data_IF_509504299236
#
_entry.id   IF_509504299236
#
_cell.length_a   1.000
_cell.length_b   1.000
_cell.length_c   1.000
_cell.angle_alpha   90.00
_cell.angle_beta   90.00
_cell.angle_gamma   90.00
#
_symmetry.space_group_name_H-M   'P 1'
#
loop_
_entity.id
_entity.type
_entity.pdbx_description
1 polymer ?
#
# COMPACT_ATOMS: atom_id res chain seq x y z
N UNK A 1 -2.19 12.92 -10.19
CA UNK A 1 -2.01 14.09 -9.97
C UNK A 1 -1.61 14.14 -8.21
N UNK A 2 -0.67 14.53 -8.27
CA UNK A 2 0.04 14.68 -6.63
C UNK A 2 -0.67 16.17 -6.16
N UNK A 3 -1.00 16.86 -6.96
CA UNK A 3 -2.20 17.60 -6.27
C UNK A 3 -3.71 17.67 -6.18
N UNK A 4 -4.10 16.30 -5.86
CA UNK A 4 -5.60 16.05 -5.75
C UNK A 4 -6.08 17.10 -4.15
N UNK A 5 -6.31 17.71 -4.40
CA UNK A 5 -7.16 18.56 -2.99
C UNK A 5 -7.49 17.60 -1.75
N UNK A 6 -7.15 17.96 -0.50
CA UNK A 6 -7.75 16.61 0.68
C UNK A 6 -7.06 15.38 0.40
N UNK A 7 -6.13 15.30 -0.30
CA UNK A 7 -4.90 14.08 -0.33
C UNK A 7 -3.52 14.44 0.31
N UNK A 8 -3.02 13.57 0.63
CA UNK A 8 -1.33 13.80 0.68
C UNK A 8 -0.97 13.52 -0.15
N UNK A 9 -0.25 14.34 -1.19
CA UNK A 9 0.72 14.02 -2.24
C UNK A 9 -0.22 13.30 -3.27
N UNK A 10 -1.96 12.73 -3.03
CA UNK A 10 -2.31 11.96 -4.16
C UNK A 10 -2.77 10.37 -3.20
N UNK A 11 -2.09 10.69 -1.68
CA UNK A 11 -2.48 9.48 -0.92
C UNK A 11 -3.49 9.69 0.00
N UNK A 12 -4.53 8.79 0.09
CA UNK A 12 -5.80 9.15 1.06
C UNK A 12 -5.42 7.85 2.32
N UNK A 13 -5.96 8.11 3.56
CA UNK A 13 -5.62 7.61 4.53
C UNK A 13 -7.36 6.83 4.77
N UNK A 14 -7.24 5.67 5.44
CA UNK A 14 -9.06 5.82 5.69
C UNK A 14 -8.49 4.55 7.05
N UNK A 15 -9.32 4.79 8.29
CA UNK A 15 -9.70 3.80 9.48
C UNK A 15 -11.11 3.00 8.88
N UNK A 16 -10.97 1.83 9.20
CA UNK A 16 -12.05 0.77 9.11
C UNK A 16 -12.42 -0.03 10.13
N UNK A 17 -13.27 -0.27 10.13
CA UNK A 17 -14.23 -1.20 11.30
C UNK A 17 -13.25 -2.70 10.84
N UNK A 18 -12.96 -3.52 12.43
CA UNK A 18 -12.16 -4.73 11.90
C UNK A 18 -12.44 -5.50 10.45
N UNK A 19 -13.90 -5.90 10.36
CA UNK A 19 -14.25 -6.49 9.24
C UNK A 19 -13.94 -5.84 7.93
N UNK A 20 -13.47 -4.64 7.75
CA UNK A 20 -12.85 -4.13 6.67
C UNK A 20 -14.13 -3.22 6.06
N UNK A 21 -15.46 -3.32 6.50
CA UNK A 21 -16.84 -3.38 5.62
C UNK A 21 -17.12 -1.94 5.82
N UNK A 22 -17.00 -1.14 6.84
CA UNK A 22 -17.05 0.15 7.09
C UNK A 22 -15.75 0.90 7.24
N UNK A 23 -16.04 1.99 6.28
CA UNK A 23 -14.94 3.00 6.43
C UNK A 23 -15.30 4.02 7.81
N UNK A 24 -14.65 4.24 8.58
CA UNK A 24 -15.35 4.89 9.98
C UNK A 24 -14.72 6.71 9.60
N UNK A 25 -13.19 6.32 9.01
CA UNK A 25 -12.82 7.91 8.29
C UNK A 25 -11.92 7.67 7.26
N UNK A 26 -11.96 8.93 6.15
CA UNK A 26 -10.99 8.57 5.44
C UNK A 26 -10.55 10.09 4.67
N UNK A 27 -9.34 10.27 3.97
CA UNK A 27 -9.12 11.36 3.55
C UNK A 27 -7.76 11.73 3.74
N UNK A 28 -7.44 12.82 4.07
CA UNK A 28 -6.14 13.89 4.60
C UNK A 28 -6.09 13.42 5.75
N UNK A 29 -5.58 12.52 6.87
CA UNK A 29 -5.79 12.07 8.17
C UNK A 29 -4.37 12.27 8.88
N UNK A 30 -4.19 13.55 9.82
CA UNK A 30 -2.72 14.07 9.65
C UNK A 30 -2.30 13.06 10.80
N UNK A 31 -2.41 12.48 11.26
CA UNK A 31 -2.13 11.40 12.54
C UNK A 31 -1.46 9.86 11.53
N UNK A 32 -1.74 9.76 10.94
CA UNK A 32 -1.56 8.84 9.64
C UNK A 32 -0.04 9.24 8.86
N UNK A 33 -0.18 10.70 8.68
CA UNK A 33 1.10 11.17 7.94
C UNK A 33 1.73 11.11 8.30
N UNK A 34 1.99 11.45 9.46
CA UNK A 34 3.30 12.03 10.56
C UNK A 34 3.93 10.81 10.59
N UNK A 35 3.94 9.68 10.47
CA UNK A 35 4.88 8.55 10.43
C UNK A 35 4.64 8.50 8.87
N UNK A 36 4.13 8.03 8.16
CA UNK A 36 4.12 7.83 6.84
C UNK A 36 5.07 8.98 6.20
N UNK A 37 5.20 10.27 6.07
CA UNK A 37 5.81 10.78 5.61
C UNK A 37 7.34 10.74 5.76
N UNK A 38 7.56 10.01 6.76
CA UNK A 38 9.25 9.89 7.07
C UNK A 38 9.48 8.84 6.15
N UNK A 39 8.96 7.89 5.60
CA UNK A 39 9.58 6.97 4.79
C UNK A 39 10.03 7.53 3.61
N UNK A 40 11.24 6.84 3.19
CA UNK A 40 11.97 7.10 2.07
C UNK A 40 11.42 7.00 0.65
N UNK A 41 10.30 6.24 0.84
CA UNK A 41 9.74 5.18 -0.57
C UNK A 41 7.82 5.71 -0.42
N UNK A 42 7.83 6.82 -0.41
CA UNK A 42 6.54 7.37 -0.85
C UNK A 42 5.66 6.89 -0.13
N UNK A 43 5.51 7.59 1.25
CA UNK A 43 4.54 6.65 2.45
C UNK A 43 4.38 5.16 2.50
N UNK A 44 5.34 4.57 1.97
CA UNK A 44 5.28 3.12 1.98
C UNK A 44 6.35 2.22 2.86
N UNK A 45 5.50 1.63 4.16
CA UNK A 45 6.79 0.68 4.42
C UNK A 45 7.21 -0.99 3.88
N UNK A 46 8.67 -1.81 4.31
CA UNK A 46 7.91 -2.99 3.74
C UNK A 46 8.82 -3.03 2.65
N UNK A 47 9.29 -4.32 2.02
CA UNK A 47 10.39 -4.28 1.18
C UNK A 47 9.80 -4.01 -0.73
N UNK A 48 10.74 -3.68 -1.11
CA UNK A 48 10.53 -3.40 -2.49
C UNK A 48 9.51 -4.89 -3.58
N UNK A 49 10.19 -5.64 -3.15
CA UNK A 49 9.11 -7.29 -3.75
C UNK A 49 8.27 -7.81 -3.23
N UNK A 50 7.75 -7.26 -2.25
CA UNK A 50 6.45 -6.99 -1.36
C UNK A 50 5.12 -6.58 -2.15
N UNK A 51 5.52 -5.40 -2.75
CA UNK A 51 4.73 -4.67 -3.96
C UNK A 51 4.04 -5.12 -5.40
N UNK A 52 2.57 -5.48 -5.17
CA UNK A 52 2.22 -5.79 -6.81
C UNK A 52 2.58 -4.90 -7.80
N UNK A 53 2.92 -3.42 -7.21
CA UNK A 53 2.74 -2.36 -8.39
C UNK A 53 4.37 -1.18 -8.35
N UNK A 54 5.31 -0.93 -9.09
CA UNK A 54 6.42 -0.11 -8.63
C UNK A 54 5.68 1.23 -9.50
N UNK A 55 5.32 1.89 -8.70
CA UNK A 55 4.89 3.56 -9.39
C UNK A 55 5.57 4.27 -10.17
N UNK A 56 7.36 3.88 -10.20
CA UNK A 56 8.38 4.29 -10.35
C UNK A 56 8.77 3.77 -12.22
N UNK A 57 8.21 2.63 -11.98
CA UNK A 57 8.09 1.82 -13.72
C UNK A 57 7.25 2.38 -14.63
N UNK A 58 6.06 2.11 -14.03
CA UNK A 58 4.43 2.04 -14.24
C UNK A 58 4.28 0.60 -14.90
N UNK A 59 5.03 0.07 -14.31
CA UNK A 59 5.10 -1.60 -14.87
C UNK A 59 4.40 -2.17 -13.56
N UNK A 60 3.46 -3.38 -13.76
CA UNK A 60 2.66 -3.70 -13.03
C UNK A 60 3.95 -5.18 -12.41
N UNK A 61 4.29 -5.62 -11.53
CA UNK A 61 5.42 -6.71 -11.44
C UNK A 61 4.46 -7.75 -10.70
N UNK A 62 3.36 -8.44 -11.74
CA UNK A 62 2.79 -9.53 -11.73
C UNK A 62 3.79 -10.12 -10.66
N UNK A 63 3.12 -11.42 -9.53
CA UNK A 63 4.26 -12.47 -8.89
C UNK A 63 4.26 -12.87 -9.85
N UNK A 64 5.96 -13.08 -9.97
CA UNK A 64 6.14 -14.55 -10.40
C UNK A 64 5.41 -15.46 -9.84
N UNK A 65 4.51 -15.98 -10.15
CA UNK A 65 4.18 -17.60 -10.00
C UNK A 65 4.90 -18.49 -9.28
N UNK A 66 4.48 -18.22 -7.82
CA UNK A 66 5.10 -19.22 -6.69
C UNK A 66 4.92 -20.76 -7.14
N UNK A 67 5.66 -21.50 -8.12
CA UNK A 67 5.41 -23.01 -7.40
C UNK A 67 5.29 -23.41 -6.15
N UNK A 68 4.58 -23.62 -5.53
CA UNK A 68 4.51 -24.22 -5.08
C UNK A 68 5.06 -25.31 -4.79
N UNK A 69 6.21 -25.95 -4.21
CA UNK A 69 6.52 -27.19 -4.43
C UNK A 69 5.82 -28.37 -3.61
N UNK A 70 5.21 -28.89 -4.56
CA UNK A 70 3.92 -30.21 -3.88
C UNK A 70 4.72 -30.77 -2.70
N UNK A 71 4.26 -31.39 -1.51
CA UNK A 71 5.06 -32.38 -0.45
C UNK A 71 4.54 -33.39 -1.43
N UNK A 72 5.23 -34.28 -1.15
CA UNK A 72 5.64 -35.90 -1.51
C UNK A 72 5.51 -36.56 -0.66
N UNK A 73 4.07 -36.62 0.07
CA UNK A 73 4.19 -37.51 0.76
C UNK A 73 4.91 -38.79 1.05
N UNK A 74 5.48 -39.11 2.32
CA UNK A 74 5.40 -40.68 2.19
C UNK A 74 6.04 -40.98 3.80
#
# INVERSE_FOLDING_TARGET
EPDTPDTDEGWVYATTTPDARTIVEAGRIESCIECHEQTTRDRMYGPRWSWPYDRRSGERLLPLRSSVPSGSGS
#
